data_IF_881182937197
#
_entry.id   IF_881182937197
#
_cell.length_a   1.000
_cell.length_b   1.000
_cell.length_c   1.000
_cell.angle_alpha   90.00
_cell.angle_beta   90.00
_cell.angle_gamma   90.00
#
_symmetry.space_group_name_H-M   'P 1'
#
loop_
_entity.id
_entity.type
_entity.pdbx_description
1 polymer ?
#
# COMPACT_ATOMS: atom_id res chain seq x y z
N UNK A 1 -4.09 -9.90 3.37
CA UNK A 1 -3.51 -9.72 2.22
C UNK A 1 -2.64 -8.32 2.35
N UNK A 2 -1.41 -7.95 2.11
CA UNK A 2 -1.10 -6.65 2.48
C UNK A 2 -0.17 -6.48 0.78
N UNK A 3 -0.07 -4.95 0.24
CA UNK A 3 0.62 -4.80 -1.10
C UNK A 3 1.54 -3.40 -1.05
N UNK A 4 2.74 -3.84 -1.23
CA UNK A 4 3.82 -2.95 -0.85
C UNK A 4 3.70 -2.56 -2.40
N UNK A 5 3.73 -0.87 -2.11
CA UNK A 5 3.52 0.14 -3.30
C UNK A 5 4.85 0.81 -3.55
N UNK A 6 6.36 0.52 -4.21
CA UNK A 6 7.07 1.24 -4.75
C UNK A 6 6.92 3.12 -4.69
N UNK A 7 5.50 2.99 -5.47
CA UNK A 7 5.42 4.79 -5.34
C UNK A 7 5.70 5.32 -4.59
N UNK A 8 5.50 6.76 -4.28
CA UNK A 8 5.48 7.27 -3.11
C UNK A 8 4.07 7.39 -2.86
N UNK A 9 3.16 7.49 -1.75
CA UNK A 9 1.74 8.21 -1.41
C UNK A 9 0.91 8.88 -2.15
N UNK A 10 1.51 9.90 -1.76
CA UNK A 10 1.44 11.27 -2.72
C UNK A 10 0.88 11.18 -4.28
N UNK A 11 1.46 10.07 -5.09
CA UNK A 11 1.41 9.73 -6.11
C UNK A 11 0.35 8.58 -6.40
N UNK A 12 -0.08 7.93 -5.52
CA UNK A 12 -1.25 6.89 -5.58
C UNK A 12 -2.25 7.40 -6.25
N UNK A 13 -2.99 8.25 -6.38
CA UNK A 13 -4.06 9.21 -7.04
C UNK A 13 -4.24 9.06 -8.44
N UNK A 14 -2.40 9.48 -9.01
CA UNK A 14 -2.33 9.69 -9.87
C UNK A 14 -2.16 8.77 -11.09
N UNK A 15 -2.23 7.45 -11.12
CA UNK A 15 -2.59 6.66 -12.37
C UNK A 15 -3.75 5.75 -11.80
N UNK A 16 -4.82 5.28 -12.96
CA UNK A 16 -5.65 4.90 -12.42
C UNK A 16 -5.73 3.34 -12.23
N UNK A 17 -5.06 2.41 -12.44
CA UNK A 17 -4.09 1.18 -11.61
C UNK A 17 -4.26 1.39 -10.65
N UNK A 18 -3.35 1.81 -10.35
CA UNK A 18 -3.38 2.27 -8.65
C UNK A 18 -4.32 2.13 -7.81
N UNK A 19 -5.36 3.26 -8.71
CA UNK A 19 -6.55 3.19 -7.60
C UNK A 19 -7.43 2.18 -7.51
N UNK A 20 -7.59 1.02 -8.96
CA UNK A 20 -8.53 0.05 -8.88
C UNK A 20 -7.49 -1.05 -7.96
N UNK A 21 -6.01 -1.20 -7.97
CA UNK A 21 -5.26 -2.00 -7.09
C UNK A 21 -5.61 -1.72 -5.29
N UNK A 22 -5.83 -0.66 -5.09
CA UNK A 22 -6.30 -0.12 -3.39
C UNK A 22 -7.31 -0.89 -3.16
N UNK A 23 -8.47 -0.68 -4.62
CA UNK A 23 -9.85 -1.59 -3.95
C UNK A 23 -9.93 -2.94 -3.76
N UNK A 24 -8.79 -3.33 -4.69
CA UNK A 24 -9.05 -4.86 -4.50
C UNK A 24 -8.05 -5.31 -3.56
N UNK A 25 -7.10 -4.35 -3.27
CA UNK A 25 -6.46 -5.11 -1.66
C UNK A 25 -7.18 -4.46 -0.37
N UNK A 26 -8.25 -4.23 -0.49
CA UNK A 26 -9.19 -3.84 0.30
C UNK A 26 -8.45 -2.44 1.22
N UNK A 27 -7.77 -1.89 0.66
CA UNK A 27 -6.85 -0.49 1.17
C UNK A 27 -5.78 -0.35 1.95
N UNK A 28 -5.30 -1.80 1.89
CA UNK A 28 -4.27 -2.50 2.28
C UNK A 28 -3.05 -1.95 1.79
N UNK A 29 -2.82 -0.67 1.31
CA UNK A 29 -1.48 -0.87 0.32
C UNK A 29 -0.70 0.17 1.41
N UNK A 30 0.85 -0.46 1.40
CA UNK A 30 1.96 0.12 2.33
C UNK A 30 2.94 1.19 1.74
N UNK A 31 3.68 2.27 1.42
CA UNK A 31 4.67 2.67 0.53
C UNK A 31 5.71 1.67 1.26
N UNK A 32 6.66 1.51 -0.05
CA UNK A 32 7.93 0.87 0.55
C UNK A 32 9.15 2.24 0.76
N UNK A 33 8.67 2.38 2.44
CA UNK A 33 9.87 3.00 3.53
C UNK A 33 10.00 2.22 4.31
N UNK A 34 10.56 2.34 5.46
CA UNK A 34 10.74 1.66 6.69
C UNK A 34 9.60 1.66 7.46
N UNK A 35 8.64 3.11 7.90
CA UNK A 35 7.43 3.06 8.05
C UNK A 35 6.48 2.11 7.86
N UNK A 36 6.35 2.06 6.17
CA UNK A 36 5.16 1.33 5.76
C UNK A 36 5.75 0.39 5.95
N UNK A 37 7.07 -0.38 5.85
CA UNK A 37 6.68 -1.79 6.17
C UNK A 37 6.90 -2.31 7.46
N UNK A 38 7.05 -1.53 8.62
CA UNK A 38 6.59 -1.79 9.91
C UNK A 38 5.03 -1.52 10.13
N UNK A 39 4.04 -0.83 8.99
CA UNK A 39 2.78 -0.97 8.99
C UNK A 39 2.62 -2.17 8.86
N UNK A 40 2.66 -2.71 7.91
CA UNK A 40 2.67 -4.07 6.75
C UNK A 40 3.08 -4.88 7.77
N UNK A 41 4.03 -5.03 8.08
CA UNK A 41 4.21 -6.23 9.49
C UNK A 41 3.23 -6.31 10.52
N UNK A 42 2.89 -4.72 10.79
CA UNK A 42 1.59 -4.80 12.18
C UNK A 42 0.39 -5.18 11.74
N UNK A 43 -0.11 -4.90 10.50
CA UNK A 43 -1.34 -5.90 9.93
C UNK A 43 -0.89 -7.32 9.68
N UNK A 44 -0.03 -8.03 9.15
CA UNK A 44 0.12 -9.38 9.29
C UNK A 44 -0.04 -10.06 10.22
N UNK A 45 0.77 -9.60 11.68
CA UNK A 45 1.09 -9.95 12.40
C UNK A 45 -0.09 -10.26 13.44
N UNK A 46 -1.41 -9.31 12.98
CA UNK A 46 -3.17 -9.73 13.59
C UNK A 46 -3.43 -11.45 12.48
#
# INVERSE_FOLDING_TARGET
>A
MVWLNPVPEAHWSYTHSTQMLHKLVNQQMFPLSLNGLQGAIDVLAK
#
